data_IF_215239238206
#
_entry.id   IF_215239238206
#
_cell.length_a   1.000
_cell.length_b   1.000
_cell.length_c   1.000
_cell.angle_alpha   90.00
_cell.angle_beta   90.00
_cell.angle_gamma   90.00
#
_symmetry.space_group_name_H-M   'P 1'
#
loop_
_entity.id
_entity.type
_entity.pdbx_description
1 polymer ?
#
# COMPACT_ATOMS: atom_id res chain seq x y z
N UNK A 1 14.11 -4.92 -0.83
CA UNK A 1 13.97 -3.40 -1.34
C UNK A 1 15.57 -3.05 -0.97
N UNK A 2 16.23 -2.07 -2.12
CA UNK A 2 17.13 -1.76 -1.49
C UNK A 2 17.00 0.15 -1.46
N UNK A 3 17.95 0.30 -0.13
CA UNK A 3 17.49 2.03 -0.11
C UNK A 3 17.31 2.93 -0.66
N UNK A 4 17.79 2.73 -2.35
CA UNK A 4 17.56 3.63 -3.19
C UNK A 4 16.03 3.40 -3.66
N UNK A 5 15.16 2.64 -3.15
CA UNK A 5 13.96 2.61 -2.87
C UNK A 5 13.10 3.49 -1.97
N UNK A 6 13.80 3.97 -0.92
CA UNK A 6 13.25 4.92 -0.15
C UNK A 6 13.47 6.42 -0.54
N UNK A 7 12.40 7.26 -0.62
CA UNK A 7 12.36 8.32 -1.03
C UNK A 7 11.51 9.19 -0.01
N UNK A 8 12.09 9.72 1.20
CA UNK A 8 11.60 10.03 2.17
C UNK A 8 10.79 11.78 1.99
N UNK A 9 11.74 12.23 1.17
CA UNK A 9 10.92 13.60 0.92
C UNK A 9 9.79 13.47 -0.35
N UNK A 10 9.67 12.67 -0.97
CA UNK A 10 8.46 11.92 -1.60
C UNK A 10 7.23 12.27 -0.38
N UNK A 11 7.61 11.06 0.08
CA UNK A 11 6.32 11.27 1.23
C UNK A 11 6.01 12.57 1.87
N UNK A 12 7.00 13.59 2.19
CA UNK A 12 7.13 14.75 2.94
C UNK A 12 6.24 15.35 2.16
N UNK A 13 6.79 15.52 0.36
CA UNK A 13 5.95 16.79 0.17
C UNK A 13 4.35 16.08 -0.20
N UNK A 14 3.95 14.67 -0.32
CA UNK A 14 3.05 14.51 -0.15
C UNK A 14 2.11 14.57 1.19
N UNK A 15 2.75 14.23 1.98
CA UNK A 15 2.19 14.84 3.27
C UNK A 15 1.73 16.53 3.48
N UNK A 16 2.20 17.31 2.72
CA UNK A 16 2.14 18.92 2.47
C UNK A 16 1.03 19.30 1.70
N UNK A 17 0.83 18.28 0.97
CA UNK A 17 -0.41 18.49 -0.35
C UNK A 17 -1.26 18.31 0.65
N UNK A 18 -1.58 17.08 1.29
CA UNK A 18 -2.73 16.34 1.55
C UNK A 18 -3.42 17.32 2.91
N UNK A 19 -1.83 17.73 3.80
CA UNK A 19 -2.80 18.62 5.00
C UNK A 19 -3.14 19.96 4.40
N UNK A 20 -1.95 20.77 3.37
CA UNK A 20 -2.30 21.82 2.91
C UNK A 20 -3.95 22.13 2.18
N UNK A 21 -4.24 20.84 1.28
CA UNK A 21 -5.21 20.89 0.54
C UNK A 21 -6.73 20.03 0.75
N UNK A 22 -6.60 19.01 1.81
CA UNK A 22 -7.37 18.02 1.88
C UNK A 22 -7.02 17.80 3.92
N UNK A 23 -7.22 18.63 4.41
CA UNK A 23 -7.26 18.96 6.08
C UNK A 23 -8.82 17.59 6.31
N UNK A 24 -8.15 17.08 7.39
CA UNK A 24 -9.44 16.00 8.59
C UNK A 24 -9.59 14.73 7.21
N UNK A 25 -9.00 14.56 6.14
CA UNK A 25 -9.87 13.42 5.30
C UNK A 25 -9.21 11.82 5.82
N UNK A 26 -8.02 11.90 6.38
CA UNK A 26 -7.21 10.51 6.99
C UNK A 26 -8.42 10.23 8.50
N UNK A 27 -8.61 9.41 8.30
CA UNK A 27 -9.58 8.61 9.03
C UNK A 27 -8.27 8.01 10.29
N UNK A 28 -8.13 6.89 8.93
CA UNK A 28 -7.52 5.52 9.53
C UNK A 28 -6.12 5.43 8.81
N UNK A 29 -4.95 5.02 8.86
CA UNK A 29 -3.74 3.86 7.85
C UNK A 29 -4.13 2.95 8.83
N UNK A 30 -3.93 1.49 7.67
CA UNK A 30 -3.40 0.37 8.14
C UNK A 30 -2.06 0.03 7.65
N UNK A 31 -1.20 0.45 8.13
CA UNK A 31 0.06 -0.62 7.74
C UNK A 31 0.40 -2.04 8.06
N UNK A 32 -0.15 -3.50 6.98
CA UNK A 32 -0.07 -4.09 7.18
C UNK A 32 1.64 -4.64 7.22
N UNK A 33 1.68 -5.17 8.07
CA UNK A 33 3.09 -6.08 8.28
C UNK A 33 4.28 -5.24 6.73
N UNK A 34 4.61 -4.04 7.43
CA UNK A 34 5.77 -3.27 6.41
C UNK A 34 7.16 -3.96 6.97
N UNK A 35 7.78 -3.95 5.94
CA UNK A 35 9.54 -4.62 6.00
C UNK A 35 10.23 -3.16 6.55
N UNK A 36 11.34 -3.54 6.95
CA UNK A 36 12.60 -2.40 7.60
C UNK A 36 12.42 -1.04 6.75
N UNK A 37 12.24 -1.31 5.63
CA UNK A 37 13.02 0.09 4.51
C UNK A 37 11.21 1.53 4.73
N UNK A 38 10.31 0.69 5.32
CA UNK A 38 8.97 1.62 5.31
C UNK A 38 9.26 1.62 6.76
N UNK A 39 9.83 1.29 8.19
CA UNK A 39 9.79 1.32 9.36
C UNK A 39 10.64 2.75 9.53
N UNK A 40 11.70 2.62 8.56
CA UNK A 40 12.96 4.14 8.68
C UNK A 40 12.22 4.87 8.07
N UNK A 41 11.38 4.95 6.98
CA UNK A 41 10.60 6.20 6.33
C UNK A 41 9.69 6.50 7.17
N UNK A 42 9.31 5.84 7.97
CA UNK A 42 7.91 6.29 8.81
C UNK A 42 8.63 7.11 9.90
N UNK A 43 9.70 6.45 10.13
CA UNK A 43 10.78 7.20 11.66
C UNK A 43 11.21 8.76 10.65
N UNK A 44 11.64 8.95 9.85
CA UNK A 44 12.01 10.13 9.43
C UNK A 44 10.64 10.72 8.94
N UNK A 45 9.59 10.44 8.54
CA UNK A 45 8.62 11.22 8.00
C UNK A 45 7.57 12.15 9.73
N UNK A 46 7.30 10.84 10.69
CA UNK A 46 6.71 11.24 11.48
C UNK A 46 6.81 12.36 12.47
N UNK A 47 8.10 12.96 12.91
CA UNK A 47 8.44 14.01 13.58
C UNK A 47 8.01 15.31 12.38
N UNK A 48 7.31 14.86 11.16
CA UNK A 48 6.99 16.58 10.14
C UNK A 48 5.49 16.17 10.27
N UNK A 49 4.99 15.66 10.74
CA UNK A 49 3.31 14.78 10.32
C UNK A 49 2.67 16.12 11.80
N UNK A 50 1.68 16.12 11.82
CA UNK A 50 0.80 16.44 12.73
C UNK A 50 -0.05 15.14 14.08
N UNK A 51 0.19 15.58 15.04
CA UNK A 51 0.35 14.61 16.03
C UNK A 51 -1.04 13.90 15.80
N UNK A 52 -2.20 14.53 15.69
CA UNK A 52 -3.36 13.95 15.51
C UNK A 52 -3.37 13.01 14.18
N UNK A 53 -2.39 13.18 12.93
CA UNK A 53 -2.25 12.55 12.05
C UNK A 53 -1.45 11.23 11.77
N UNK A 54 -0.56 11.30 12.91
CA UNK A 54 0.55 10.34 13.17
C UNK A 54 -0.51 9.19 13.89
N UNK A 55 -1.23 9.52 14.75
CA UNK A 55 -1.91 8.70 15.79
C UNK A 55 -3.15 8.00 15.27
N UNK A 56 -3.24 8.80 13.71
CA UNK A 56 -4.29 7.75 12.91
C UNK A 56 -3.02 6.75 12.22
N UNK A 57 -2.27 6.41 12.37
CA UNK A 57 -1.34 4.92 11.70
C UNK A 57 -1.11 4.10 12.28
N UNK A 58 -1.55 2.61 12.47
CA UNK A 58 -2.09 1.62 13.28
C UNK A 58 -1.11 0.80 12.08
N UNK A 59 0.34 0.76 12.68
CA UNK A 59 1.31 -0.47 12.21
C UNK A 59 0.64 -2.26 12.70
N UNK A 60 0.61 -2.87 11.64
CA UNK A 60 0.12 -4.05 12.16
C UNK A 60 1.97 -5.24 12.11
N UNK A 61 2.62 -5.52 13.26
CA UNK A 61 3.70 -6.35 12.68
C UNK A 61 3.59 -7.32 12.89
N UNK A 62 2.73 -7.63 13.41
CA UNK A 62 2.73 -9.69 13.95
C UNK A 62 1.71 -10.04 13.24
N UNK A 63 1.95 -11.49 12.40
CA UNK A 63 0.51 -11.77 11.59
C UNK A 63 -0.57 -12.20 12.35
N UNK A 64 -0.54 -12.77 13.99
CA UNK A 64 -1.54 -13.20 14.74
C UNK A 64 -2.55 -11.59 15.16
N UNK A 65 -1.92 -10.43 15.26
CA UNK A 65 -2.50 -9.43 15.37
C UNK A 65 -3.51 -8.70 13.90
N UNK A 66 -3.08 -9.23 13.11
CA UNK A 66 -3.81 -8.40 11.51
C UNK A 66 -5.23 -8.85 12.01
N UNK A 67 -5.70 -10.19 11.92
CA UNK A 67 -7.34 -10.50 11.80
C UNK A 67 -8.32 -9.97 12.89
N UNK A 68 -7.39 -9.73 14.36
CA UNK A 68 -8.16 -8.79 14.89
C UNK A 68 -8.22 -7.93 14.97
N UNK A 69 -7.28 -6.96 14.17
CA UNK A 69 -6.97 -5.29 14.20
C UNK A 69 -8.12 -5.38 12.47
N UNK A 70 -8.33 -6.18 12.23
CA UNK A 70 -8.95 -5.90 10.70
C UNK A 70 -10.25 -6.07 11.27
N UNK A 71 -10.72 -7.28 12.19
CA UNK A 71 -12.28 -6.83 12.61
C UNK A 71 -12.60 -6.08 13.42
N UNK A 72 -11.51 -4.94 13.78
CA UNK A 72 -12.41 -3.69 14.48
C UNK A 72 -12.98 -2.72 13.59
N UNK A 73 -12.31 -2.62 12.30
CA UNK A 73 -12.82 -1.64 11.68
C UNK A 73 -13.71 -2.26 10.27
N UNK A 74 -13.83 -3.69 10.03
CA UNK A 74 -14.30 -3.94 8.75
C UNK A 74 -15.38 -5.18 9.01
N UNK A 75 -16.38 -5.18 7.98
CA UNK A 75 -17.17 -6.29 8.36
C UNK A 75 -16.26 -7.87 8.18
N UNK A 76 -16.88 -9.34 8.06
CA UNK A 76 -16.03 -10.65 8.08
C UNK A 76 -15.92 -10.70 6.86
N UNK A 77 -16.75 -10.29 6.00
CA UNK A 77 -16.69 -10.64 4.33
C UNK A 77 -15.33 -9.63 3.59
N UNK A 78 -15.36 -8.32 4.49
CA UNK A 78 -13.83 -7.58 3.76
C UNK A 78 -12.60 -7.92 4.45
N UNK A 79 -12.61 -8.50 5.77
CA UNK A 79 -11.56 -8.86 6.43
C UNK A 79 -10.88 -9.81 5.77
N UNK A 80 -11.87 -10.86 5.18
CA UNK A 80 -11.20 -12.15 4.42
C UNK A 80 -11.23 -11.76 3.41
N UNK A 81 -11.62 -10.91 2.55
CA UNK A 81 -11.15 -10.63 1.24
C UNK A 81 -9.41 -9.83 1.95
N UNK A 82 -9.55 -8.92 2.27
CA UNK A 82 -8.25 -8.45 2.94
C UNK A 82 -7.26 -9.49 3.32
N UNK A 83 -7.63 -10.07 3.83
CA UNK A 83 -6.53 -11.44 3.99
C UNK A 83 -6.08 -12.52 3.41
N UNK A 84 -6.99 -12.49 2.12
CA UNK A 84 -7.25 -13.21 1.38
C UNK A 84 -5.71 -12.54 -0.33
N UNK A 85 -5.90 -11.42 -0.23
CA UNK A 85 -5.63 -10.59 -0.75
C UNK A 85 -4.01 -10.64 -0.47
N UNK A 86 -3.88 -10.05 1.07
CA UNK A 86 -2.82 -9.83 1.47
C UNK A 86 -1.79 -11.51 1.40
N UNK A 87 -2.58 -13.05 1.46
CA UNK A 87 -1.76 -13.88 0.98
C UNK A 87 -1.22 -13.85 -0.38
N UNK A 88 -1.88 -13.37 -1.03
CA UNK A 88 -1.60 -13.80 -2.55
C UNK A 88 -0.49 -12.39 -2.75
N UNK A 89 -0.37 -11.30 -2.12
CA UNK A 89 0.40 -10.39 -2.43
C UNK A 89 1.94 -10.75 -1.46
N UNK A 90 1.50 -11.77 -0.99
CA UNK A 90 3.00 -12.21 -0.28
C UNK A 90 3.54 -13.49 -0.92
N UNK A 91 3.15 -14.10 -2.17
CA UNK A 91 3.23 -15.07 -2.78
C UNK A 91 4.44 -14.94 -3.67
N UNK A 92 5.77 -15.31 -4.31
CA UNK A 92 6.85 -15.06 -4.59
C UNK A 92 6.03 -14.85 -6.10
N UNK A 93 6.13 -13.58 -7.03
CA UNK A 93 5.24 -13.55 -8.16
C UNK A 93 5.99 -14.43 -9.10
N UNK A 94 5.74 -15.39 -9.82
CA UNK A 94 5.85 -16.48 -10.87
C UNK A 94 6.25 -16.17 -12.05
N UNK A 95 5.87 -14.32 -12.07
CA UNK A 95 6.18 -13.77 -13.28
C UNK A 95 6.07 -12.32 -13.18
N UNK A 96 7.03 -11.81 -13.94
CA UNK A 96 7.25 -10.39 -13.52
C UNK A 96 6.05 -9.34 -14.04
N UNK A 97 5.05 -9.84 -14.36
CA UNK A 97 3.28 -9.10 -14.80
C UNK A 97 3.05 -8.82 -13.69
N UNK A 98 2.93 -7.45 -13.19
CA UNK A 98 2.21 -6.87 -12.30
C UNK A 98 0.84 -6.97 -13.19
N UNK A 99 -0.49 -7.07 -11.92
CA UNK A 99 -1.65 -7.96 -12.63
C UNK A 99 -1.90 -5.67 -12.59
N UNK A 100 -2.85 -4.78 -12.96
CA UNK A 100 -3.20 -3.97 -13.10
C UNK A 100 -4.47 -4.14 -12.10
N UNK A 101 -4.57 -2.99 -10.80
CA UNK A 101 -5.23 -3.25 -9.80
C UNK A 101 -6.50 -2.93 -10.59
N UNK A 102 -7.60 -2.25 -11.21
CA UNK A 102 -8.41 -2.07 -12.51
C UNK A 102 -8.95 -3.12 -13.21
N UNK A 103 -8.19 -4.49 -13.37
CA UNK A 103 -8.69 -5.82 -13.96
C UNK A 103 -9.31 -6.50 -12.74
N UNK A 104 -10.48 -7.22 -13.65
CA UNK A 104 -10.86 -8.90 -12.97
C UNK A 104 -9.82 -9.94 -12.89
N UNK A 105 -9.97 -10.18 -12.06
CA UNK A 105 -9.61 -11.99 -11.93
C UNK A 105 -10.38 -12.78 -13.32
N UNK A 106 -9.69 -13.24 -13.87
CA UNK A 106 -10.06 -14.43 -15.18
C UNK A 106 -11.09 -15.40 -13.98
N UNK A 107 -12.30 -15.70 -14.15
CA UNK A 107 -13.22 -16.60 -13.54
C UNK A 107 -12.60 -18.52 -13.53
N UNK A 108 -11.41 -18.98 -14.32
CA UNK A 108 -10.58 -19.70 -14.49
C UNK A 108 -10.26 -20.23 -13.20
N UNK A 109 -8.98 -19.20 -12.54
CA UNK A 109 -8.49 -19.08 -11.51
C UNK A 109 -9.74 -19.25 -10.11
N UNK A 110 -10.58 -19.97 -9.64
CA UNK A 110 -11.78 -19.80 -8.76
C UNK A 110 -11.01 -20.03 -7.21
N UNK A 111 -10.03 -19.62 -7.00
CA UNK A 111 -9.26 -19.34 -5.46
C UNK A 111 -9.00 -18.35 -5.39
N UNK A 112 -8.62 -16.51 -6.08
CA UNK A 112 -7.63 -15.49 -5.89
C UNK A 112 -9.25 -14.54 -5.74
N UNK A 113 -8.88 -14.24 -4.77
CA UNK A 113 -9.93 -12.74 -4.66
C UNK A 113 -10.03 -11.69 -5.89
N UNK A 114 -10.82 -10.49 -5.97
CA UNK A 114 -10.95 -9.65 -7.31
C UNK A 114 -10.19 -8.86 -6.53
N UNK A 115 -8.83 -8.60 -6.96
CA UNK A 115 -8.14 -6.80 -6.85
C UNK A 115 -8.75 -5.79 -6.55
N UNK A 116 -10.19 -5.35 -7.27
CA UNK A 116 -10.43 -4.57 -6.95
C UNK A 116 -11.47 -4.09 -5.70
N UNK A 117 -11.94 -5.03 -5.46
CA UNK A 117 -12.24 -5.08 -4.03
C UNK A 117 -13.17 -6.39 -3.51
N UNK A 118 -14.19 -6.79 -2.46
CA UNK A 118 -14.83 -7.93 -2.04
C UNK A 118 -15.99 -7.82 -2.99
N UNK A 119 -16.57 -9.16 -2.99
CA UNK A 119 -17.85 -9.37 -4.23
C UNK A 119 -18.62 -8.54 -4.38
N UNK A 120 -19.64 -8.29 -2.90
CA UNK A 120 -20.68 -7.17 -2.93
C UNK A 120 -20.39 -5.87 -3.69
N UNK A 121 -19.35 -5.34 -3.17
CA UNK A 121 -18.94 -4.31 -3.74
C UNK A 121 -18.76 -4.24 -5.20
N UNK A 122 -17.96 -4.86 -5.64
CA UNK A 122 -17.63 -5.42 -6.92
C UNK A 122 -18.96 -5.38 -7.91
N UNK A 123 -19.66 -5.71 -7.63
CA UNK A 123 -21.34 -6.28 -8.17
C UNK A 123 -22.19 -4.92 -7.68
N UNK A 124 -21.88 -3.95 -6.59
CA UNK A 124 -23.04 -3.17 -6.42
C UNK A 124 -22.38 -1.89 -7.11
N UNK A 125 -20.98 -1.51 -6.79
CA UNK A 125 -20.44 -0.42 -7.24
C UNK A 125 -19.43 -0.42 -8.32
N UNK A 126 -19.09 -1.43 -9.23
CA UNK A 126 -18.39 -1.60 -10.41
C UNK A 126 -19.16 -2.06 -11.12
N UNK A 127 -19.78 -3.36 -11.33
CA UNK A 127 -20.64 -3.91 -12.42
C UNK A 127 -21.49 -3.41 -12.80
N UNK A 128 -22.70 -2.90 -11.40
CA UNK A 128 -23.52 -2.12 -11.92
C UNK A 128 -23.31 -0.96 -11.26
N UNK A 129 -24.50 0.28 -12.07
CA UNK A 129 -23.84 1.35 -11.95
C UNK A 129 -25.00 1.63 -10.53
N UNK A 130 -24.16 2.05 -9.54
CA UNK A 130 -24.81 1.83 -8.02
C UNK A 130 -25.62 3.34 -8.00
N UNK A 131 -26.85 2.92 -7.66
CA UNK A 131 -28.22 4.18 -7.59
C UNK A 131 -27.41 5.25 -6.95
N UNK A 132 -26.55 5.54 -6.66
CA UNK A 132 -26.62 7.05 -5.94
C UNK A 132 -25.53 7.68 -7.22
N UNK A 133 -25.67 6.90 -8.18
CA UNK A 133 -24.61 7.79 -9.48
C UNK A 133 -23.18 7.86 -9.33
N UNK A 134 -22.52 6.59 -8.50
CA UNK A 134 -21.03 6.64 -7.79
C UNK A 134 -20.62 6.19 -9.47
N UNK A 135 -19.07 6.97 -10.05
CA UNK A 135 -18.47 6.12 -11.26
C UNK A 135 -17.24 5.81 -10.67
N UNK A 136 -17.02 3.96 -10.72
CA UNK A 136 -15.54 3.75 -10.57
C UNK A 136 -14.23 3.86 -11.34
N UNK A 137 -13.13 4.12 -10.60
CA UNK A 137 -11.66 4.51 -11.56
C UNK A 137 -12.13 4.50 -12.65
N UNK A 138 -11.66 5.68 -13.66
CA UNK A 138 -11.67 5.83 -15.22
C UNK A 138 -11.30 4.57 -15.94
N UNK A 139 -10.13 3.54 -15.50
CA UNK A 139 -9.23 2.47 -16.63
C UNK A 139 -10.02 1.50 -15.86
N UNK A 140 -10.99 1.31 -15.04
CA UNK A 140 -12.58 0.09 -14.57
C UNK A 140 -13.38 0.15 -15.82
N UNK A 141 -14.06 1.88 -15.96
CA UNK A 141 -14.69 2.40 -16.91
C UNK A 141 -14.29 2.31 -18.13
N UNK A 142 -13.09 2.21 -18.32
CA UNK A 142 -12.66 1.90 -19.78
C UNK A 142 -12.66 0.64 -19.97
N UNK A 143 -11.81 -0.25 -19.20
CA UNK A 143 -11.52 -1.80 -19.73
C UNK A 143 -12.99 -2.28 -19.73
N UNK A 144 -14.05 -2.06 -18.52
CA UNK A 144 -15.32 -2.42 -19.04
C UNK A 144 -16.08 -1.99 -20.17
N UNK A 145 -16.26 -0.78 -20.74
CA UNK A 145 -16.43 -0.17 -21.97
C UNK A 145 -15.46 -0.69 -23.35
N UNK A 146 -14.34 -1.56 -23.04
CA UNK A 146 -13.85 -2.15 -24.15
C UNK A 146 -12.84 -0.98 -24.75
N UNK A 147 -12.85 0.00 -23.94
CA UNK A 147 -11.92 1.77 -24.63
C UNK A 147 -10.11 1.29 -24.48
N UNK A 148 -9.92 0.47 -23.04
CA UNK A 148 -9.05 -0.01 -22.64
C UNK A 148 -8.78 -1.42 -22.79
N UNK A 149 -8.18 -1.70 -24.03
CA UNK A 149 -7.59 -3.30 -24.02
C UNK A 149 -6.91 -3.76 -22.70
N UNK A 150 -6.70 -4.91 -22.54
CA UNK A 150 -5.41 -5.35 -21.79
C UNK A 150 -4.14 -5.59 -22.60
N UNK A 151 -3.80 -4.93 -23.03
CA UNK A 151 -2.60 -4.73 -23.73
C UNK A 151 -1.30 -4.32 -22.56
N UNK A 152 -1.13 -5.49 -22.09
CA UNK A 152 0.78 -5.40 -21.56
C UNK A 152 0.90 -6.96 -21.13
N UNK A 153 1.14 -7.10 -22.50
CA UNK A 153 2.74 -7.90 -23.10
C UNK A 153 4.22 -7.50 -23.13
N UNK A 154 4.70 -7.44 -22.09
CA UNK A 154 6.03 -7.11 -22.16
C UNK A 154 6.60 -8.10 -20.63
N UNK A 155 6.63 -10.02 -21.14
CA UNK A 155 7.22 -10.47 -20.60
C UNK A 155 8.79 -10.35 -20.56
N UNK A 156 9.28 -9.35 -19.72
CA UNK A 156 10.65 -10.11 -19.19
C UNK A 156 10.83 -10.46 -18.25
N UNK A 157 11.55 -11.28 -18.30
CA UNK A 157 11.95 -12.20 -17.23
C UNK A 157 12.71 -11.03 -15.95
N UNK A 158 11.98 -11.36 -14.63
CA UNK A 158 13.16 -10.33 -13.76
C UNK A 158 14.03 -10.96 -13.54
N UNK A 159 14.83 -10.69 -13.63
CA UNK A 159 16.20 -10.66 -13.09
C UNK A 159 16.04 -10.16 -11.77
N UNK A 160 15.74 -10.90 -11.04
CA UNK A 160 15.27 -11.06 -9.15
C UNK A 160 16.41 -10.66 -8.78
N UNK A 161 17.07 -9.82 -8.62
CA UNK A 161 17.76 -9.25 -7.06
C UNK A 161 17.22 -9.69 -6.68
N UNK A 162 17.74 -11.28 -5.86
CA UNK A 162 17.32 -11.60 -4.92
C UNK A 162 17.02 -11.41 -3.40
N UNK A 163 16.15 -10.24 -3.33
CA UNK A 163 15.87 -9.73 -2.21
C UNK A 163 15.10 -11.29 -1.39
N UNK A 164 16.05 -11.81 -0.82
CA UNK A 164 15.24 -12.91 0.39
C UNK A 164 14.52 -12.15 0.92
N UNK A 165 13.19 -11.88 0.75
CA UNK A 165 12.01 -11.74 1.90
C UNK A 165 12.50 -12.60 2.67
N UNK A 166 12.77 -13.12 3.65
CA UNK A 166 13.34 -14.04 4.09
C UNK A 166 11.55 -13.74 5.38
N UNK A 167 11.04 -14.73 5.16
CA UNK A 167 9.74 -15.02 6.35
C UNK A 167 10.28 -14.90 7.72
N UNK A 168 11.11 -14.24 8.10
CA UNK A 168 11.82 -14.11 9.67
C UNK A 168 12.11 -12.32 9.69
N UNK A 169 10.94 -11.67 9.34
CA UNK A 169 10.60 -10.13 9.71
C UNK A 169 9.25 -10.68 10.94
N UNK A 170 9.48 -11.81 11.53
CA UNK A 170 8.79 -11.37 13.34
C UNK A 170 9.88 -10.51 14.16
N UNK A 171 9.74 -9.63 14.14
CA UNK A 171 10.19 -7.96 15.36
C UNK A 171 11.28 -7.78 14.99
N UNK A 172 12.11 -7.61 14.16
CA UNK A 172 13.05 -6.46 13.56
C UNK A 172 12.77 -5.14 14.08
N UNK A 173 12.03 -5.10 15.03
CA UNK A 173 12.17 -3.25 15.40
C UNK A 173 13.76 -2.77 14.92
N UNK A 174 13.92 -1.98 13.66
CA UNK A 174 15.11 -1.43 13.85
C UNK A 174 15.36 -0.39 14.67
N UNK A 175 16.09 -0.19 15.23
CA UNK A 175 15.96 0.78 16.59
C UNK A 175 16.48 2.49 15.84
N UNK A 176 16.27 3.51 16.56
CA UNK A 176 16.17 4.35 16.11
C UNK A 176 17.56 5.30 15.64
N UNK A 177 18.74 4.73 16.29
CA UNK A 177 19.90 4.78 15.89
C UNK A 177 20.29 4.59 14.07
N UNK A 178 20.04 3.10 13.95
CA UNK A 178 19.98 2.54 12.81
C UNK A 178 19.48 3.16 11.75
N UNK A 179 18.03 3.28 11.67
CA UNK A 179 17.22 4.01 10.91
C UNK A 179 18.00 5.24 10.71
N UNK A 180 18.67 6.24 11.79
CA UNK A 180 19.00 6.88 11.33
C UNK A 180 20.55 7.12 10.40
N UNK A 181 20.75 5.93 10.74
CA UNK A 181 22.42 5.93 9.81
C UNK A 181 22.04 5.49 8.59
N UNK A 182 20.71 4.48 7.79
CA UNK A 182 20.46 4.18 6.74
C UNK A 182 20.04 5.44 5.87
N UNK A 183 18.99 6.91 6.78
CA UNK A 183 18.49 7.56 6.15
C UNK A 183 19.76 8.60 6.33
N UNK A 184 20.66 8.95 6.90
CA UNK A 184 21.62 9.98 6.49
C UNK A 184 23.05 9.46 5.20
N UNK A 185 22.87 7.92 4.84
CA UNK A 185 23.22 7.37 3.97
C UNK A 185 22.31 7.61 2.72
N UNK A 186 21.34 8.09 2.12
CA UNK A 186 20.53 8.03 1.46
C UNK A 186 21.08 9.68 0.88
N UNK A 187 20.99 9.57 -1.05
CA UNK A 187 21.45 10.79 -1.34
C UNK A 187 20.39 11.90 -1.13
N UNK A 188 21.24 12.82 -1.10
CA UNK A 188 20.47 14.22 -0.37
C UNK A 188 19.26 14.52 -1.28
N UNK A 189 19.14 14.34 -2.66
CA UNK A 189 17.60 14.77 -3.45
C UNK A 189 16.23 13.74 -2.71
N UNK A 190 16.29 12.35 -1.88
CA UNK A 190 15.52 11.66 -1.42
C UNK A 190 15.93 11.62 -0.33
N UNK A 191 16.30 12.98 0.54
CA UNK A 191 16.51 13.17 1.78
C UNK A 191 15.31 14.58 2.11
N UNK A 192 14.58 14.41 3.79
CA UNK A 192 13.81 15.21 3.96
C UNK A 192 14.87 16.60 3.90
N UNK A 193 14.67 17.73 3.68
CA UNK A 193 15.83 19.24 3.78
C UNK A 193 15.62 19.60 5.06
N UNK A 194 16.92 20.26 5.49
CA UNK A 194 17.00 19.94 6.98
C UNK A 194 16.33 21.41 7.78
N UNK A 195 15.48 22.19 6.51
CA UNK A 195 14.70 23.19 6.56
C UNK A 195 13.08 23.06 6.55
N UNK A 196 13.07 21.94 6.00
CA UNK A 196 11.36 21.68 6.44
C UNK A 196 10.63 21.53 7.38
N UNK A 197 9.57 22.45 7.38
CA UNK A 197 8.83 22.79 8.20
C UNK A 197 8.39 21.51 8.75
N UNK A 198 7.36 22.04 9.82
CA UNK A 198 6.48 20.85 10.21
C UNK A 198 4.87 21.17 10.22
N UNK A 199 4.50 20.09 9.54
CA UNK A 199 3.03 20.22 9.13
C UNK A 199 2.54 20.11 10.99
N UNK A 200 1.71 21.69 10.95
CA UNK A 200 0.52 22.05 12.03
C UNK A 200 -0.57 21.54 11.64
#
# INVERSE_FOLDING_TARGET
MTPTGCHPRLGYDCAQIMSNHYPERLGLAICIRPGSVFKVAWQAMKPFLPPATASKVCIVGNKSQLQPTLERYFSQTMTKWILDEYKSNRRKPESSRYRPFWMPQPDDEGGNPDPRGEKHYVEEWITTRHSSGHLPHPNVLDYVSGKLRASLSFSEPIDVLEVDLNEEDENCELDEATAGKILASLPEEYQIPANAEKLT
#
